data_IF_436200900135
#
_entry.id   IF_436200900135
#
_cell.length_a   1.000
_cell.length_b   1.000
_cell.length_c   1.000
_cell.angle_alpha   90.00
_cell.angle_beta   90.00
_cell.angle_gamma   90.00
#
_symmetry.space_group_name_H-M   'P 1'
#
loop_
_entity.id
_entity.type
_entity.pdbx_description
1 polymer ?
#
# COMPACT_ATOMS: atom_id res chain seq x y z
N UNK A 1 -5.71 -17.53 -8.68
CA UNK A 1 -5.90 -15.46 -8.50
C UNK A 1 -5.38 -15.52 -7.12
N UNK A 2 -4.17 -14.51 -7.48
CA UNK A 2 -3.58 -13.50 -6.32
C UNK A 2 -4.33 -13.00 -5.21
N UNK A 3 -5.65 -12.49 -5.59
CA UNK A 3 -6.27 -12.14 -4.67
C UNK A 3 -7.08 -13.60 -3.49
N UNK A 4 -7.38 -14.84 -4.33
CA UNK A 4 -8.05 -15.96 -3.40
C UNK A 4 -6.31 -16.29 -2.56
N UNK A 5 -5.38 -16.33 -2.94
CA UNK A 5 -4.15 -16.58 -1.82
C UNK A 5 -3.98 -15.14 -0.93
N UNK A 6 -3.94 -14.63 -1.09
CA UNK A 6 -3.86 -12.97 -0.28
C UNK A 6 -4.62 -13.39 1.15
N UNK A 7 -6.15 -14.01 0.98
CA UNK A 7 -7.37 -14.51 2.01
C UNK A 7 -6.85 -15.37 2.51
N UNK A 8 -6.25 -16.68 1.74
CA UNK A 8 -5.84 -17.97 2.51
C UNK A 8 -4.46 -17.68 3.32
N UNK A 9 -3.73 -16.69 3.15
CA UNK A 9 -2.89 -16.48 3.80
C UNK A 9 -2.69 -15.65 5.23
N UNK A 10 -3.85 -15.13 4.96
CA UNK A 10 -4.37 -13.99 6.37
C UNK A 10 -5.34 -15.04 7.00
N UNK A 11 -5.82 -16.22 6.28
CA UNK A 11 -6.91 -17.20 7.18
C UNK A 11 -5.72 -17.94 7.69
N UNK A 12 -4.67 -18.01 6.90
CA UNK A 12 -3.78 -19.26 7.98
C UNK A 12 -2.41 -18.56 8.79
N UNK A 13 -2.78 -17.00 9.35
CA UNK A 13 -2.58 -16.54 10.32
C UNK A 13 -1.23 -15.49 10.06
N UNK A 14 -1.55 -14.40 8.80
CA UNK A 14 -0.47 -13.95 8.40
C UNK A 14 -0.83 -12.29 8.80
N UNK A 15 -0.19 -11.82 10.05
CA UNK A 15 -0.56 -10.53 10.78
C UNK A 15 -0.56 -9.67 9.78
N UNK A 16 -0.23 -9.19 8.09
CA UNK A 16 -0.75 -8.18 7.90
C UNK A 16 -0.34 -8.16 5.92
N UNK A 17 -1.22 -7.87 5.23
CA UNK A 17 -1.32 -7.91 3.95
C UNK A 17 -1.07 -6.83 3.43
N UNK A 18 -0.27 -7.55 2.30
CA UNK A 18 1.47 -6.63 1.81
C UNK A 18 1.28 -6.63 -0.03
N UNK A 19 1.79 -6.05 -0.81
CA UNK A 19 2.17 -6.05 -2.34
C UNK A 19 2.97 -4.63 -2.72
N UNK A 20 2.83 -4.73 -3.92
CA UNK A 20 3.83 -3.75 -4.56
C UNK A 20 3.14 -3.17 -5.62
N UNK A 21 1.94 -2.18 -5.38
CA UNK A 21 0.78 -1.77 -6.19
C UNK A 21 1.74 -1.02 -7.66
N UNK A 22 2.51 -0.02 -6.92
CA UNK A 22 3.08 0.52 -7.74
C UNK A 22 3.76 -0.21 -8.87
N UNK A 23 4.26 -1.27 -8.69
CA UNK A 23 4.52 -1.88 -10.14
C UNK A 23 3.65 -2.52 -10.95
N UNK A 24 1.94 -2.62 -10.33
CA UNK A 24 1.16 -3.60 -10.55
C UNK A 24 0.86 -2.78 -12.43
N UNK A 25 0.41 -3.91 -13.40
CA UNK A 25 -0.45 -3.35 -14.69
C UNK A 25 -1.78 -1.84 -14.08
N UNK A 26 -1.91 -2.28 -12.78
CA UNK A 26 -3.39 -1.85 -12.14
C UNK A 26 -3.29 -1.60 -11.00
N UNK A 27 -2.57 -0.37 -10.32
CA UNK A 27 -2.25 -0.44 -9.17
C UNK A 27 -3.29 0.25 -8.51
N UNK A 28 -4.29 0.88 -8.65
CA UNK A 28 -5.57 1.09 -8.30
C UNK A 28 -6.41 -0.13 -7.90
N UNK A 29 -6.52 -0.92 -8.75
CA UNK A 29 -7.43 -2.36 -8.44
C UNK A 29 -6.32 -3.22 -7.55
N UNK A 30 -4.88 -3.35 -7.35
CA UNK A 30 -4.11 -3.74 -6.49
C UNK A 30 -4.05 -3.09 -5.43
N UNK A 31 -3.95 -1.55 -5.09
CA UNK A 31 -4.55 -1.01 -3.67
C UNK A 31 -5.72 -1.07 -3.34
N UNK A 32 -6.45 -1.26 -3.98
CA UNK A 32 -8.23 -2.14 -3.63
C UNK A 32 -7.79 -2.99 -3.19
N UNK A 33 -7.64 -4.04 -3.98
CA UNK A 33 -7.65 -5.18 -3.39
C UNK A 33 -6.91 -5.99 -1.82
N UNK A 34 -5.98 -5.14 -1.75
CA UNK A 34 -5.31 -5.43 -0.22
C UNK A 34 -5.69 -5.07 0.68
N UNK A 35 -6.68 -3.55 0.77
CA UNK A 35 -7.04 -2.82 1.96
C UNK A 35 -8.02 -3.11 1.71
N UNK A 36 -9.08 -3.72 0.82
CA UNK A 36 -10.26 -5.02 0.95
C UNK A 36 -10.07 -5.85 2.11
N UNK A 37 -9.16 -7.17 1.84
CA UNK A 37 -8.38 -7.77 2.21
C UNK A 37 -8.26 -7.64 3.59
N UNK A 38 -8.00 -6.81 3.78
CA UNK A 38 -7.19 -6.09 5.35
C UNK A 38 -8.30 -5.63 5.98
N UNK A 39 -9.09 -5.10 5.13
CA UNK A 39 -10.52 -4.55 6.47
C UNK A 39 -10.98 -5.39 6.71
N UNK A 40 -11.42 -6.59 5.92
CA UNK A 40 -11.91 -7.85 5.78
C UNK A 40 -11.71 -8.98 7.04
N UNK A 41 -10.62 -8.74 7.48
CA UNK A 41 -10.03 -9.55 7.95
C UNK A 41 -9.11 -8.73 9.68
N UNK A 42 -9.37 -7.48 9.62
CA UNK A 42 -8.95 -6.93 10.61
C UNK A 42 -7.77 -6.84 10.68
N UNK A 43 -6.52 -6.68 10.05
CA UNK A 43 -5.32 -6.93 9.91
C UNK A 43 -4.89 -5.14 9.34
N UNK A 44 -3.43 -5.22 9.77
CA UNK A 44 -2.78 -4.44 9.18
C UNK A 44 -2.24 -4.15 7.34
N UNK A 45 -1.85 -3.18 7.11
CA UNK A 45 -1.00 -3.38 5.70
C UNK A 45 0.40 -2.91 5.67
N UNK A 46 1.01 -3.49 4.74
CA UNK A 46 2.56 -3.25 4.59
C UNK A 46 2.25 -3.12 2.92
N UNK A 47 2.75 -1.55 2.96
CA UNK A 47 3.24 -1.96 1.02
C UNK A 47 4.60 -1.42 0.56
N UNK A 48 5.16 -2.29 0.00
CA UNK A 48 6.59 -1.86 -1.07
C UNK A 48 6.26 -0.62 -2.05
N UNK A 49 6.91 0.23 -1.71
CA UNK A 49 7.49 1.36 -2.90
C UNK A 49 8.40 1.70 -2.80
N UNK A 50 8.67 2.53 -3.49
CA UNK A 50 10.39 3.78 -3.82
C UNK A 50 9.46 4.94 -3.40
N UNK A 51 8.10 5.24 -3.55
CA UNK A 51 7.80 6.41 -2.94
C UNK A 51 8.42 7.91 -3.83
N UNK A 52 9.08 7.43 -4.62
CA UNK A 52 9.35 8.65 -5.76
C UNK A 52 8.57 8.97 -6.44
N UNK A 53 6.97 8.58 -6.63
CA UNK A 53 5.84 9.67 -7.07
C UNK A 53 4.91 10.26 -6.47
N UNK A 54 4.91 11.11 -5.67
CA UNK A 54 3.92 12.09 -4.55
C UNK A 54 2.58 11.94 -4.84
N UNK A 55 2.23 11.64 -6.13
CA UNK A 55 0.84 11.76 -6.90
C UNK A 55 0.65 9.96 -6.44
N UNK A 56 1.27 9.07 -6.29
CA UNK A 56 1.08 7.90 -5.89
C UNK A 56 0.82 7.90 -4.28
N UNK A 57 1.99 8.30 -3.76
CA UNK A 57 1.27 8.82 -2.36
C UNK A 57 0.16 9.34 -1.66
N UNK A 58 -0.22 10.00 -2.38
CA UNK A 58 -1.29 11.25 -2.47
C UNK A 58 -2.53 9.87 -2.51
N UNK A 59 -2.37 9.49 -3.02
CA UNK A 59 -3.71 8.50 -4.19
C UNK A 59 -3.86 7.49 -2.65
N UNK A 60 -2.48 6.85 -2.49
CA UNK A 60 -2.76 5.70 -1.42
C UNK A 60 -3.54 6.37 -0.08
N UNK A 61 -2.44 7.54 0.38
CA UNK A 61 -3.12 8.19 1.52
C UNK A 61 -4.58 7.82 1.52
N UNK A 62 -4.98 8.61 0.22
CA UNK A 62 -6.36 8.90 0.33
C UNK A 62 -7.56 7.87 0.56
N UNK A 63 -6.78 6.89 -0.53
CA UNK A 63 -7.76 5.10 -0.21
C UNK A 63 -7.99 4.57 0.63
N UNK A 64 -6.43 4.76 2.09
CA UNK A 64 -6.39 3.96 2.74
C UNK A 64 -6.86 5.34 3.58
N UNK A 65 -7.16 5.93 3.79
CA UNK A 65 -8.25 6.96 4.80
C UNK A 65 -9.36 6.82 4.37
N UNK A 66 -10.38 6.43 3.32
CA UNK A 66 -11.69 5.68 3.05
C UNK A 66 -11.98 4.78 3.94
N UNK A 67 -10.82 3.62 3.85
CA UNK A 67 -11.36 2.39 4.40
C UNK A 67 -10.82 2.25 6.11
N UNK A 68 -10.55 3.29 6.65
CA UNK A 68 -10.01 3.66 8.08
C UNK A 68 -9.08 2.16 8.32
N UNK A 69 -8.17 1.48 7.21
CA UNK A 69 -7.04 0.52 7.16
C UNK A 69 -5.70 1.66 7.88
N UNK A 70 -4.83 0.74 8.89
CA UNK A 70 -3.68 1.05 8.94
C UNK A 70 -2.49 0.77 8.02
N UNK A 71 -1.81 1.67 7.29
CA UNK A 71 -1.14 1.15 6.52
C UNK A 71 0.33 1.61 6.44
N UNK A 72 1.58 1.01 6.44
CA UNK A 72 3.07 1.02 6.14
C UNK A 72 3.64 1.04 4.68
N UNK A 73 4.56 2.12 4.47
CA UNK A 73 4.91 1.98 3.10
C UNK A 73 6.25 1.74 3.44
N UNK A 74 7.42 1.12 2.88
CA UNK A 74 8.38 0.83 2.95
C UNK A 74 9.46 0.17 1.49
N UNK A 75 10.66 0.55 1.26
CA UNK A 75 11.65 1.21 2.14
C UNK A 75 11.73 2.58 1.51
N UNK A 76 11.10 3.34 0.56
CA UNK A 76 10.46 4.42 0.30
C UNK A 76 12.15 5.25 0.06
N UNK A 77 13.17 5.10 -0.65
CA UNK A 77 14.30 5.04 -1.10
C UNK A 77 14.26 6.01 -1.80
N UNK A 78 13.23 6.24 -2.63
CA UNK A 78 12.84 7.05 -3.60
C UNK A 78 12.71 8.44 -3.08
N UNK A 79 12.28 8.83 -1.84
CA UNK A 79 11.85 10.58 -1.44
C UNK A 79 13.42 10.71 -1.52
N UNK A 80 14.67 10.27 -1.39
CA UNK A 80 15.96 11.10 -1.12
C UNK A 80 16.34 10.86 -2.94
N UNK A 81 15.60 10.75 -3.78
CA UNK A 81 15.54 11.24 -5.27
C UNK A 81 14.94 12.67 -5.76
N UNK A 82 13.82 12.80 -4.86
CA UNK A 82 12.88 13.89 -4.61
C UNK A 82 13.78 15.44 -4.13
N UNK A 83 13.27 16.55 -5.22
CA UNK A 83 13.80 17.84 -4.46
C UNK A 83 13.25 17.94 -3.18
N UNK A 84 13.91 18.49 -2.10
CA UNK A 84 13.69 18.74 -0.63
C UNK A 84 12.47 19.29 -0.31
N UNK A 85 12.04 20.33 -0.83
CA UNK A 85 10.24 20.58 -0.87
C UNK A 85 9.17 19.52 -1.05
N UNK A 86 9.81 19.05 -2.56
CA UNK A 86 8.49 17.88 -2.55
C UNK A 86 8.39 16.83 -1.50
N UNK A 87 9.39 15.96 -1.40
CA UNK A 87 10.12 15.07 -0.42
C UNK A 87 9.34 15.23 1.52
N UNK A 88 9.67 16.37 1.58
CA UNK A 88 8.97 17.21 3.08
C UNK A 88 7.72 17.41 2.68
N UNK A 89 6.74 17.62 1.83
CA UNK A 89 5.25 17.33 1.43
C UNK A 89 4.99 16.11 1.30
N UNK A 90 5.70 15.40 0.84
CA UNK A 90 5.26 13.83 0.70
C UNK A 90 4.90 12.75 1.49
N UNK A 91 6.04 13.13 2.19
CA UNK A 91 6.68 12.14 4.21
C UNK A 91 5.96 13.29 5.06
#
# INVERSE_FOLDING_TARGET
>A
DGRALLRDAVRAGAGAVGGRPDLDPDPDGHLAAVLEVAAEHGVPVDLHTEGDDPAWLARLAARAGELGTAVTIGPCAGLARLPSEVAGRAA
#
